data_IF_025660836086
#
_entry.id   IF_025660836086
#
_cell.length_a   1.000
_cell.length_b   1.000
_cell.length_c   1.000
_cell.angle_alpha   90.00
_cell.angle_beta   90.00
_cell.angle_gamma   90.00
#
_symmetry.space_group_name_H-M   'P 1'
#
loop_
_entity.id
_entity.type
_entity.pdbx_description
1 polymer ?
#
# COMPACT_ATOMS: atom_id res chain seq x y z
N UNK A 1 -23.20 -29.19 -18.63
CA UNK A 1 -22.40 -29.01 -17.36
C UNK A 1 -21.01 -27.58 -17.21
N UNK A 2 -21.65 -26.79 -17.05
CA UNK A 2 -20.71 -25.99 -17.02
C UNK A 2 -19.79 -25.69 -15.52
N UNK A 3 -19.24 -25.51 -16.03
CA UNK A 3 -17.88 -25.20 -14.54
C UNK A 3 -18.04 -23.56 -13.69
N UNK A 4 -18.05 -23.81 -12.65
CA UNK A 4 -18.15 -22.49 -11.22
C UNK A 4 -16.85 -22.36 -10.62
N UNK A 5 -16.63 -21.52 -11.22
CA UNK A 5 -15.52 -20.93 -10.28
C UNK A 5 -16.00 -19.48 -10.02
N UNK A 6 -17.01 -19.19 -8.95
CA UNK A 6 -17.40 -17.93 -8.49
C UNK A 6 -16.34 -18.26 -7.20
N UNK A 7 -15.15 -17.81 -7.16
CA UNK A 7 -14.49 -17.31 -5.82
C UNK A 7 -13.21 -16.99 -5.76
N UNK A 8 -13.41 -15.15 -6.01
CA UNK A 8 -11.76 -14.60 -5.95
C UNK A 8 -12.39 -13.51 -5.32
N UNK A 9 -13.51 -12.72 -4.91
CA UNK A 9 -14.01 -12.10 -5.08
C UNK A 9 -14.27 -11.80 -3.44
N UNK A 10 -15.13 -12.73 -2.81
CA UNK A 10 -14.57 -13.46 -1.47
C UNK A 10 -13.33 -13.92 -1.18
N UNK A 11 -12.57 -14.35 -2.01
CA UNK A 11 -11.67 -15.13 -1.79
C UNK A 11 -9.96 -13.93 -0.54
N UNK A 12 -10.52 -12.70 -1.25
CA UNK A 12 -9.75 -11.85 -0.42
C UNK A 12 -9.75 -12.03 1.50
N UNK A 13 -11.54 -12.69 1.56
CA UNK A 13 -12.28 -13.07 2.82
C UNK A 13 -11.61 -13.95 3.60
N UNK A 14 -10.84 -14.78 2.92
CA UNK A 14 -10.21 -16.50 3.21
C UNK A 14 -9.04 -15.10 4.00
N UNK A 15 -9.04 -15.56 5.07
CA UNK A 15 -8.29 -14.96 6.68
C UNK A 15 -7.06 -16.31 6.18
N UNK A 16 -6.26 -16.28 5.41
CA UNK A 16 -4.78 -16.98 5.72
C UNK A 16 -4.41 -16.70 7.26
N UNK A 17 -4.93 -17.29 8.62
CA UNK A 17 -5.52 -16.82 9.48
C UNK A 17 -3.93 -16.32 9.98
N UNK A 18 -3.48 -15.25 10.38
CA UNK A 18 -2.57 -14.69 11.25
C UNK A 18 -1.70 -15.67 11.85
N UNK A 19 -0.70 -16.33 11.19
CA UNK A 19 0.66 -16.64 11.43
C UNK A 19 1.47 -15.92 12.02
N UNK A 20 1.86 -15.42 13.02
CA UNK A 20 3.29 -14.01 13.48
C UNK A 20 4.18 -14.92 12.11
N UNK A 21 4.76 -13.56 11.78
CA UNK A 21 6.37 -13.82 11.34
C UNK A 21 7.19 -15.10 11.82
N UNK A 22 7.57 -16.10 10.89
CA UNK A 22 8.84 -16.85 10.98
C UNK A 22 8.88 -17.82 9.82
N UNK A 23 7.77 -18.64 9.59
CA UNK A 23 7.81 -19.88 9.07
C UNK A 23 6.93 -19.47 7.40
N UNK A 24 7.53 -20.32 6.28
CA UNK A 24 6.22 -20.45 5.06
C UNK A 24 4.74 -20.95 5.24
N UNK A 25 3.98 -20.49 4.83
CA UNK A 25 2.57 -20.47 4.69
C UNK A 25 2.43 -22.30 4.98
N UNK A 26 1.39 -22.48 5.49
CA UNK A 26 0.94 -23.82 6.22
C UNK A 26 0.39 -24.35 5.09
N UNK A 27 -0.25 -23.72 4.04
CA UNK A 27 -1.34 -24.17 3.18
C UNK A 27 -0.17 -24.77 1.43
N UNK A 28 0.86 -24.93 1.72
CA UNK A 28 1.68 -24.33 0.40
C UNK A 28 2.41 -25.86 -0.44
N UNK A 29 1.96 -27.02 0.28
CA UNK A 29 1.98 -27.97 -0.14
C UNK A 29 1.50 -28.17 -1.23
N UNK A 30 2.66 -28.44 -1.93
CA UNK A 30 2.33 -28.66 -4.05
C UNK A 30 1.36 -29.91 -4.14
N UNK A 31 1.27 -31.12 -3.75
CA UNK A 31 0.63 -32.84 -3.69
C UNK A 31 -1.13 -31.89 -3.25
N UNK A 32 -0.90 -31.24 -2.24
CA UNK A 32 -2.51 -30.75 -1.37
C UNK A 32 -2.90 -29.55 -2.51
N UNK A 33 -2.19 -29.02 -2.74
CA UNK A 33 -2.97 -28.09 -4.21
C UNK A 33 -3.35 -28.69 -5.59
N UNK A 34 -2.49 -29.30 -6.07
CA UNK A 34 -3.03 -30.38 -7.07
C UNK A 34 -4.22 -30.96 -6.71
N UNK A 35 -4.58 -31.48 -5.59
CA UNK A 35 -5.55 -32.34 -5.28
C UNK A 35 -7.18 -31.65 -5.14
N UNK A 36 -6.83 -30.19 -4.94
CA UNK A 36 -7.45 -29.46 -4.66
C UNK A 36 -8.10 -29.20 -6.13
N UNK A 37 -7.45 -28.62 -7.18
CA UNK A 37 -7.18 -28.16 -8.57
C UNK A 37 -8.30 -29.83 -9.48
N UNK A 38 -7.84 -31.09 -8.99
CA UNK A 38 -8.60 -32.21 -9.84
C UNK A 38 -9.68 -32.19 -9.19
N UNK A 39 -10.17 -32.09 -7.87
CA UNK A 39 -10.97 -31.98 -7.06
C UNK A 39 -12.44 -30.63 -7.71
N UNK A 40 -12.04 -29.74 -8.22
CA UNK A 40 -12.42 -28.54 -8.86
C UNK A 40 -12.81 -28.90 -10.26
N UNK A 41 -11.75 -29.31 -11.25
CA UNK A 41 -11.87 -29.80 -12.71
C UNK A 41 -13.19 -31.27 -12.48
N UNK A 42 -12.89 -31.85 -11.40
CA UNK A 42 -13.98 -33.06 -11.16
C UNK A 42 -15.22 -32.44 -10.72
N UNK A 43 -15.58 -31.33 -10.42
CA UNK A 43 -16.77 -31.17 -10.04
C UNK A 43 -17.18 -32.09 -8.65
N UNK A 44 -16.07 -31.95 -7.88
CA UNK A 44 -16.19 -32.59 -6.37
C UNK A 44 -16.46 -31.57 -5.28
N UNK A 45 -16.11 -30.54 -5.81
CA UNK A 45 -16.26 -28.69 -5.24
C UNK A 45 -16.58 -27.76 -5.56
N UNK A 46 -18.18 -28.08 -5.69
CA UNK A 46 -18.65 -27.46 -6.53
C UNK A 46 -18.96 -25.46 -6.00
N UNK A 47 -18.68 -25.59 -4.78
CA UNK A 47 -18.66 -23.89 -4.68
C UNK A 47 -17.15 -23.64 -3.69
N UNK A 48 -17.28 -21.88 -3.31
CA UNK A 48 -16.07 -21.66 -2.70
C UNK A 48 -16.04 -22.06 -1.22
N UNK A 49 -17.11 -22.58 -0.35
CA UNK A 49 -17.33 -23.13 0.51
C UNK A 49 -16.33 -24.14 1.43
N UNK A 50 -16.98 -24.83 -0.01
CA UNK A 50 -16.28 -26.40 0.05
C UNK A 50 -14.75 -26.45 -0.58
N UNK A 51 -14.39 -25.45 -0.99
CA UNK A 51 -13.09 -25.51 -1.41
C UNK A 51 -12.19 -25.02 -0.40
N UNK A 52 -12.71 -23.72 0.34
CA UNK A 52 -12.10 -23.48 1.41
C UNK A 52 -12.02 -24.84 2.53
N UNK A 53 -13.09 -25.49 2.85
CA UNK A 53 -12.99 -26.56 4.02
C UNK A 53 -12.32 -27.58 3.54
N UNK A 54 -12.06 -28.08 2.26
CA UNK A 54 -11.41 -28.80 1.90
C UNK A 54 -10.16 -28.46 2.06
N UNK A 55 -9.80 -26.86 1.74
CA UNK A 55 -8.50 -27.18 1.12
C UNK A 55 -8.04 -26.73 3.12
N UNK A 56 -8.87 -26.61 3.88
CA UNK A 56 -7.88 -26.66 5.48
C UNK A 56 -7.83 -28.08 5.85
N UNK A 57 -8.88 -29.05 5.48
CA UNK A 57 -8.64 -30.76 5.39
C UNK A 57 -7.02 -31.08 5.16
N UNK A 58 -6.99 -30.93 4.01
CA UNK A 58 -5.96 -31.25 2.99
C UNK A 58 -5.08 -30.41 3.08
N UNK A 59 -4.54 -29.42 3.99
CA UNK A 59 -3.86 -28.06 4.01
C UNK A 59 -3.15 -27.67 2.75
N UNK A 60 -3.98 -27.90 1.48
CA UNK A 60 -3.73 -27.13 0.58
C UNK A 60 -4.51 -25.69 0.32
N UNK A 61 -4.14 -24.58 -0.26
CA UNK A 61 -4.44 -23.35 -0.52
C UNK A 61 -5.20 -23.49 -1.60
N UNK A 62 -6.58 -23.24 -0.96
CA UNK A 62 -7.58 -23.06 -2.38
C UNK A 62 -7.08 -21.81 -3.54
N UNK A 63 -6.45 -21.18 -2.70
CA UNK A 63 -5.96 -19.58 -3.85
C UNK A 63 -5.44 -20.04 -5.25
N UNK A 64 -4.47 -21.21 -4.93
CA UNK A 64 -3.37 -21.50 -5.48
C UNK A 64 -3.91 -22.90 -6.59
N UNK A 65 -5.06 -23.73 -5.89
CA UNK A 65 -5.69 -24.89 -6.38
C UNK A 65 -6.71 -23.87 -7.48
N UNK A 66 -7.41 -22.94 -7.49
CA UNK A 66 -8.04 -22.20 -8.14
C UNK A 66 -7.44 -21.86 -9.38
N UNK A 67 -6.44 -21.20 -8.67
CA UNK A 67 -5.25 -20.54 -9.75
C UNK A 67 -4.98 -21.93 -10.82
N UNK A 68 -4.26 -22.91 -10.67
CA UNK A 68 -3.92 -23.97 -11.03
C UNK A 68 -4.64 -25.20 -12.17
N UNK A 69 -6.34 -24.68 -11.97
CA UNK A 69 -7.52 -24.80 -12.26
C UNK A 69 -7.93 -23.88 -13.59
N UNK A 70 -7.67 -22.67 -13.36
CA UNK A 70 -8.53 -21.61 -14.58
C UNK A 70 -7.86 -22.09 -15.85
N UNK A 71 -6.07 -22.66 -16.36
CA UNK A 71 -6.14 -22.99 -17.53
C UNK A 71 -7.53 -23.99 -18.91
N UNK A 72 -7.19 -24.83 -17.23
CA UNK A 72 -7.88 -26.35 -17.64
C UNK A 72 -9.42 -26.23 -17.78
N UNK A 73 -10.10 -24.77 -17.20
CA UNK A 73 -11.39 -24.55 -17.28
C UNK A 73 -12.48 -24.03 -18.27
N UNK A 74 -13.89 -24.60 -18.62
CA UNK A 74 -14.21 -24.17 -19.39
C UNK A 74 -15.27 -23.11 -19.54
N UNK A 75 -15.11 -22.69 -18.19
CA UNK A 75 -16.27 -21.21 -18.39
C UNK A 75 -15.45 -20.87 -16.55
N UNK A 76 -14.95 -19.31 -17.14
CA UNK A 76 -14.46 -19.08 -15.49
C UNK A 76 -15.48 -17.44 -15.44
N UNK A 77 -16.10 -17.19 -14.39
CA UNK A 77 -16.31 -16.05 -13.52
C UNK A 77 -15.69 -14.81 -13.03
N UNK A 78 -15.46 -13.66 -13.64
CA UNK A 78 -14.45 -12.69 -13.16
C UNK A 78 -14.83 -11.92 -13.14
N UNK A 79 -14.58 -10.89 -12.39
CA UNK A 79 -14.84 -9.33 -12.30
C UNK A 79 -14.33 -8.47 -13.61
N UNK A 80 -14.91 -7.36 -13.41
CA UNK A 80 -14.48 -6.32 -14.32
C UNK A 80 -12.80 -5.76 -14.67
N UNK A 81 -12.42 -5.75 -13.19
CA UNK A 81 -11.33 -5.28 -13.38
C UNK A 81 -10.20 -6.46 -13.63
N UNK A 82 -10.80 -7.83 -13.44
CA UNK A 82 -9.82 -8.26 -14.14
C UNK A 82 -9.53 -8.91 -14.99
N UNK A 83 -11.09 -8.71 -16.18
CA UNK A 83 -10.48 -9.09 -17.44
C UNK A 83 -10.04 -7.49 -17.83
N UNK A 84 -10.32 -6.76 -17.30
CA UNK A 84 -9.71 -4.88 -18.13
C UNK A 84 -8.08 -5.04 -18.07
N UNK A 85 -7.89 -5.37 -16.54
CA UNK A 85 -6.24 -4.79 -16.39
C UNK A 85 -5.28 -6.04 -16.39
N UNK A 86 -4.54 -5.51 -17.34
CA UNK A 86 -3.58 -6.75 -17.50
C UNK A 86 -2.55 -7.51 -17.05
N UNK A 87 -2.51 -6.70 -15.78
CA UNK A 87 -1.36 -6.84 -15.01
C UNK A 87 -2.62 -7.84 -13.72
N UNK A 88 -3.73 -7.58 -13.86
CA UNK A 88 -4.91 -8.74 -12.76
C UNK A 88 -5.20 -10.01 -13.78
N UNK A 89 -5.13 -10.02 -14.96
CA UNK A 89 -5.33 -11.20 -15.86
C UNK A 89 -4.09 -12.02 -15.86
N UNK A 90 -2.81 -11.34 -16.20
CA UNK A 90 -0.90 -12.18 -15.75
C UNK A 90 -1.33 -12.87 -14.12
N UNK A 91 -1.57 -11.73 -13.48
CA UNK A 91 -1.84 -12.49 -11.88
C UNK A 91 -2.87 -14.02 -11.96
N UNK A 92 -3.80 -13.59 -12.74
CA UNK A 92 -4.78 -14.92 -12.52
C UNK A 92 -4.38 -16.01 -13.60
N UNK A 93 -3.11 -15.84 -13.93
CA UNK A 93 -3.61 -17.00 -15.43
C UNK A 93 -4.19 -16.56 -16.49
N UNK A 94 -4.85 -15.75 -16.68
CA UNK A 94 -5.81 -15.69 -17.37
C UNK A 94 -5.56 -15.24 -18.83
N UNK A 95 -5.83 -16.62 -20.30
CA UNK A 95 -5.44 -15.73 -21.39
C UNK A 95 -6.89 -15.71 -22.05
N UNK A 96 -7.45 -14.96 -23.16
CA UNK A 96 -8.12 -14.29 -23.66
C UNK A 96 -7.91 -14.52 -25.06
N UNK A 97 -6.83 -15.33 -25.35
CA UNK A 97 -6.59 -15.52 -26.86
C UNK A 97 -7.65 -16.58 -27.18
N UNK A 98 -8.66 -17.05 -28.49
CA UNK A 98 -9.14 -17.83 -28.76
C UNK A 98 -10.09 -18.93 -27.52
N UNK A 99 -10.77 -17.60 -26.70
CA UNK A 99 -11.56 -17.55 -25.78
C UNK A 99 -13.11 -16.66 -26.43
N UNK A 100 -14.05 -17.13 -25.65
CA UNK A 100 -15.42 -16.33 -25.87
C UNK A 100 -15.52 -15.32 -24.49
N UNK A 101 -15.49 -14.07 -24.68
CA UNK A 101 -15.89 -13.16 -23.51
C UNK A 101 -17.33 -12.96 -23.55
N UNK A 102 -17.80 -13.08 -22.72
CA UNK A 102 -19.22 -12.42 -22.32
C UNK A 102 -19.46 -11.25 -20.94
N UNK A 103 -19.65 -10.45 -21.42
CA UNK A 103 -19.75 -9.30 -20.43
C UNK A 103 -21.35 -9.20 -20.10
N UNK A 104 -21.75 -9.56 -18.89
CA UNK A 104 -22.80 -9.50 -17.95
C UNK A 104 -23.05 -8.00 -17.46
N UNK A 105 -23.90 -7.64 -17.64
CA UNK A 105 -24.75 -6.24 -17.32
C UNK A 105 -23.62 -5.14 -17.51
N UNK A 106 -23.96 -5.05 -18.72
CA UNK A 106 -22.38 -4.39 -19.89
C UNK A 106 -22.86 -2.25 -19.81
N UNK A 107 -23.88 -2.25 -19.19
CA UNK A 107 -24.16 -0.95 -19.14
C UNK A 107 -23.30 -0.30 -18.05
N UNK A 108 -22.46 -0.92 -17.31
CA UNK A 108 -21.59 -0.33 -16.21
C UNK A 108 -20.24 -0.24 -16.83
N UNK A 109 -19.91 -1.17 -17.82
CA UNK A 109 -18.61 -1.03 -18.28
C UNK A 109 -17.96 -0.13 -18.77
N UNK A 110 -18.55 1.17 -19.55
CA UNK A 110 -17.89 2.11 -19.57
C UNK A 110 -17.54 2.75 -18.23
N UNK A 111 -17.86 2.81 -17.32
CA UNK A 111 -17.74 3.94 -15.95
C UNK A 111 -16.86 3.06 -15.59
N UNK A 112 -16.91 1.86 -15.53
CA UNK A 112 -15.83 0.99 -14.67
C UNK A 112 -14.46 1.18 -15.44
N UNK A 113 -14.33 1.01 -17.15
CA UNK A 113 -13.43 1.77 -17.74
C UNK A 113 -12.29 2.85 -17.76
N UNK A 114 -13.78 3.73 -17.22
CA UNK A 114 -12.99 5.02 -17.22
C UNK A 114 -12.59 5.74 -15.61
N UNK A 115 -12.88 5.14 -15.14
CA UNK A 115 -13.16 4.60 -13.44
C UNK A 115 -11.34 4.17 -13.68
N UNK A 116 -11.08 3.04 -14.02
CA UNK A 116 -9.92 2.33 -14.00
C UNK A 116 -8.74 3.29 -14.28
N UNK A 117 -8.87 4.06 -15.80
CA UNK A 117 -7.79 4.82 -16.27
C UNK A 117 -8.21 6.18 -16.37
N UNK A 118 -8.81 6.52 -14.80
CA UNK A 118 -8.80 7.58 -14.37
C UNK A 118 -7.63 7.86 -12.99
N UNK A 119 -6.73 9.26 -12.50
CA UNK A 119 -6.42 8.91 -11.31
C UNK A 119 -6.25 10.56 -10.83
N UNK A 120 -6.56 10.98 -9.89
CA UNK A 120 -6.26 12.29 -9.25
C UNK A 120 -5.18 12.55 -8.52
N UNK A 121 -4.72 13.72 -8.80
CA UNK A 121 -3.58 14.16 -7.90
C UNK A 121 -3.40 15.22 -7.20
N UNK A 122 -3.85 15.49 -5.95
CA UNK A 122 -3.70 16.39 -4.87
C UNK A 122 -2.29 16.98 -5.38
N UNK A 123 -2.30 18.66 -4.90
CA UNK A 123 -1.24 19.46 -4.22
C UNK A 123 -0.66 18.71 -2.94
N UNK A 124 -1.61 18.43 -2.08
CA UNK A 124 -1.18 17.87 -0.50
C UNK A 124 -0.35 16.62 -0.94
N UNK A 125 -0.64 16.05 -1.97
CA UNK A 125 0.55 15.01 -2.20
C UNK A 125 1.65 15.05 -2.69
N UNK A 126 1.63 15.91 -3.69
CA UNK A 126 2.56 16.73 -4.30
C UNK A 126 3.36 17.02 -3.26
N UNK A 127 2.90 17.82 -2.24
CA UNK A 127 4.05 18.67 -1.07
C UNK A 127 4.45 17.40 -0.12
N UNK A 128 3.74 16.69 0.35
CA UNK A 128 4.23 15.07 0.96
C UNK A 128 5.65 14.85 1.09
N UNK A 129 5.65 14.10 -0.87
CA UNK A 129 6.38 13.71 -1.54
C UNK A 129 7.98 14.55 -1.33
N UNK A 130 7.46 16.28 -1.92
CA UNK A 130 8.51 16.83 -1.70
C UNK A 130 9.10 16.45 -0.69
N UNK A 131 8.40 17.22 0.71
CA UNK A 131 9.24 16.86 2.24
C UNK A 131 9.74 15.50 2.39
N UNK A 132 9.26 14.56 1.84
CA UNK A 132 10.46 13.05 1.92
C UNK A 132 11.49 13.18 0.99
N UNK A 133 11.40 13.49 -0.19
CA UNK A 133 12.55 13.72 -1.10
C UNK A 133 13.62 14.62 -0.52
N UNK A 134 13.80 15.93 0.07
CA UNK A 134 13.86 16.55 0.66
C UNK A 134 14.65 15.74 2.11
N UNK A 135 13.84 14.92 2.82
CA UNK A 135 14.68 13.69 3.64
C UNK A 135 15.79 12.91 3.17
N UNK A 136 15.59 12.62 1.41
CA UNK A 136 16.41 11.55 1.55
C UNK A 136 17.53 12.77 1.02
N UNK A 137 17.35 13.73 0.42
CA UNK A 137 18.95 14.32 0.41
C UNK A 137 19.76 14.40 1.56
N UNK A 138 18.90 14.82 3.07
CA UNK A 138 19.65 14.75 4.36
C UNK A 138 20.34 13.46 4.59
N UNK A 139 19.12 12.32 4.08
CA UNK A 139 20.05 10.87 4.65
C UNK A 139 21.45 11.00 3.69
N UNK A 140 21.34 11.33 2.72
CA UNK A 140 22.50 10.92 1.70
C UNK A 140 23.54 11.82 2.14
N UNK A 141 23.27 13.41 2.82
CA UNK A 141 24.28 14.74 3.40
C UNK A 141 24.84 13.28 4.48
N UNK A 142 23.95 13.30 5.38
CA UNK A 142 24.28 12.49 6.54
C UNK A 142 25.18 11.52 6.37
N UNK A 143 25.01 10.51 5.86
CA UNK A 143 25.91 9.41 5.52
C UNK A 143 27.19 9.67 4.58
N UNK A 144 27.09 10.84 3.84
CA UNK A 144 28.59 11.34 3.32
C UNK A 144 29.38 11.88 4.38
N UNK A 145 28.62 12.96 5.25
CA UNK A 145 29.42 13.89 6.74
C UNK A 145 29.69 12.48 7.55
N UNK A 146 29.34 11.41 7.44
CA UNK A 146 29.57 10.20 8.71
C UNK A 146 28.78 11.61 9.93
N UNK A 147 27.70 12.20 9.92
CA UNK A 147 27.46 12.91 11.21
C UNK A 147 26.95 12.24 12.42
N UNK A 148 26.10 10.85 11.74
CA UNK A 148 26.12 10.17 13.19
C UNK A 148 27.28 9.60 13.92
N UNK A 149 28.36 9.10 13.13
CA UNK A 149 29.30 8.25 13.76
C UNK A 149 30.47 9.36 14.91
N UNK A 150 30.17 10.90 14.08
CA UNK A 150 30.70 11.97 14.38
C UNK A 150 29.68 12.13 16.02
N UNK A 151 29.19 12.03 16.32
CA UNK A 151 27.46 12.65 17.14
C UNK A 151 28.03 11.43 18.20
N UNK A 152 27.99 10.14 17.25
CA UNK A 152 27.80 9.10 18.15
C UNK A 152 29.49 9.04 19.68
N UNK A 153 30.61 9.00 19.15
CA UNK A 153 31.61 9.29 19.67
C UNK A 153 32.09 10.34 20.55
N UNK A 154 31.32 11.84 19.87
CA UNK A 154 30.81 12.74 20.96
C UNK A 154 30.24 12.22 22.12
N UNK A 155 28.76 11.98 21.95
CA UNK A 155 28.04 11.08 23.44
C UNK A 155 28.65 10.37 23.96
N UNK A 156 29.94 9.04 23.69
CA UNK A 156 30.49 8.86 24.55
C UNK A 156 31.67 9.19 25.21
N UNK A 157 32.26 10.45 24.78
CA UNK A 157 32.85 10.85 25.15
C UNK A 157 32.61 11.73 26.42
N UNK A 158 31.27 12.62 26.57
CA UNK A 158 30.63 13.01 27.59
C UNK A 158 30.45 11.61 28.37
N UNK A 159 29.61 10.45 27.57
CA UNK A 159 29.42 9.60 29.03
C UNK A 159 30.69 9.23 29.78
N UNK A 160 31.87 9.05 29.10
CA UNK A 160 33.76 8.60 29.85
C UNK A 160 33.41 9.62 31.05
N UNK A 161 33.41 10.68 30.59
CA UNK A 161 33.86 12.33 31.48
C UNK A 161 32.87 11.93 32.72
N UNK A 162 31.49 12.27 32.68
CA UNK A 162 30.83 11.66 33.90
C UNK A 162 30.99 10.70 34.76
N UNK A 163 31.77 9.80 33.78
CA UNK A 163 32.06 8.50 34.56
C UNK A 163 33.12 8.10 35.29
N UNK A 164 34.07 9.46 35.33
CA UNK A 164 35.55 9.40 35.75
C UNK A 164 35.40 10.49 37.43
N UNK A 165 34.73 10.21 38.27
CA UNK A 165 34.37 11.27 39.41
C UNK A 165 35.94 11.58 39.66
N UNK A 166 36.69 12.82 39.08
CA UNK A 166 37.63 12.92 40.51
C UNK A 166 38.04 14.79 40.65
N UNK A 167 36.65 15.88 39.67
CA UNK A 167 36.60 17.29 39.75
C UNK A 167 35.19 17.42 40.10
N UNK A 168 35.77 18.51 41.36
CA UNK A 168 34.48 19.18 41.62
C UNK A 168 33.40 19.81 40.66
N UNK A 169 32.21 19.83 40.96
CA UNK A 169 31.02 19.72 39.55
C UNK A 169 31.60 20.94 38.45
N UNK A 170 32.25 20.89 37.54
CA UNK A 170 32.64 22.02 36.89
C UNK A 170 31.05 22.63 36.24
N UNK A 171 30.25 23.38 36.58
CA UNK A 171 29.10 23.92 35.92
C UNK A 171 29.08 24.42 34.47
N UNK A 172 29.07 23.01 33.77
CA UNK A 172 28.68 23.55 32.02
C UNK A 172 27.97 25.22 31.84
N UNK A 173 28.19 25.85 31.37
CA UNK A 173 27.37 27.20 30.78
C UNK A 173 27.63 26.69 29.52
N UNK A 174 26.47 27.22 28.68
CA UNK A 174 26.10 27.01 27.09
C UNK A 174 26.55 28.51 26.92
N UNK A 175 27.26 28.79 25.40
CA UNK A 175 27.45 29.52 25.11
C UNK A 175 27.10 30.97 25.37
N UNK A 176 25.55 30.39 24.94
CA UNK A 176 24.18 31.41 25.13
C UNK A 176 24.31 31.91 26.59
N UNK A 177 24.44 30.56 27.18
CA UNK A 177 23.72 31.32 29.16
C UNK A 177 24.92 32.16 29.39
N UNK A 178 26.50 32.53 28.81
CA UNK A 178 27.41 33.36 29.01
C UNK A 178 27.47 34.72 28.38
N UNK A 179 26.18 34.63 27.43
CA UNK A 179 26.14 36.00 26.88
C UNK A 179 24.98 36.77 27.57
N UNK A 180 23.68 35.96 28.07
CA UNK A 180 22.72 36.44 28.95
C UNK A 180 22.98 35.87 30.38
N UNK A 181 23.72 36.66 30.91
CA UNK A 181 23.61 37.06 32.53
C UNK A 181 22.56 36.89 33.23
N UNK A 182 21.69 36.32 33.09
CA UNK A 182 20.36 36.10 34.26
C UNK A 182 20.74 35.22 35.11
N UNK A 183 20.43 35.57 36.63
CA UNK A 183 20.27 34.42 37.47
C UNK A 183 19.19 34.45 37.83
N UNK A 184 18.92 33.06 38.70
CA UNK A 184 18.38 32.27 39.34
C UNK A 184 16.57 32.54 39.09
N UNK A 185 15.84 31.38 39.15
CA UNK A 185 15.21 30.63 39.73
C UNK A 185 14.32 28.99 39.65
N UNK A 186 14.69 28.41 40.83
CA UNK A 186 14.08 27.26 40.64
C UNK A 186 12.53 27.21 40.66
N UNK A 187 11.43 26.57 39.96
CA UNK A 187 10.12 26.33 40.80
C UNK A 187 9.67 25.03 39.88
N UNK A 188 9.32 24.17 40.60
CA UNK A 188 8.41 23.31 39.93
C UNK A 188 6.85 23.45 39.50
N UNK A 189 5.91 22.79 38.84
CA UNK A 189 4.82 22.34 38.91
C UNK A 189 4.37 21.50 37.93
N UNK A 190 3.78 20.54 37.55
CA UNK A 190 2.89 20.05 36.78
C UNK A 190 1.56 20.87 36.99
N UNK A 191 0.52 20.80 35.46
CA UNK A 191 -0.21 19.44 35.50
C UNK A 191 -0.89 19.17 34.15
N UNK A 192 -1.67 17.99 34.63
CA UNK A 192 -2.19 17.44 33.42
C UNK A 192 -3.39 17.73 32.84
N UNK A 193 -3.89 17.35 31.84
CA UNK A 193 -4.94 17.26 31.13
C UNK A 193 -5.11 17.69 30.37
N UNK A 194 -5.50 17.66 28.64
CA UNK A 194 -7.18 17.36 28.28
C UNK A 194 -6.97 16.98 26.78
N UNK A 195 -7.65 15.38 27.03
CA UNK A 195 -8.93 15.32 26.45
C UNK A 195 -8.47 15.40 24.73
N UNK A 196 -8.41 14.24 24.00
CA UNK A 196 -9.09 13.36 22.90
C UNK A 196 -10.41 13.83 22.34
N UNK A 197 -10.70 14.80 21.11
CA UNK A 197 -11.79 14.48 20.56
C UNK A 197 -12.02 13.74 19.32
N UNK A 198 -12.82 12.60 19.09
CA UNK A 198 -13.39 12.40 18.26
C UNK A 198 -12.80 12.03 16.70
N UNK A 199 -12.95 10.65 16.29
CA UNK A 199 -12.83 10.00 15.09
C UNK A 199 -13.46 10.86 14.22
N UNK A 200 -13.15 11.82 13.54
CA UNK A 200 -13.46 11.88 12.05
C UNK A 200 -12.34 11.35 10.82
N UNK A 201 -13.05 10.67 10.07
CA UNK A 201 -12.42 10.03 8.83
C UNK A 201 -10.80 10.20 8.66
N UNK A 202 -10.03 9.82 9.51
CA UNK A 202 -8.28 9.93 8.88
C UNK A 202 -8.23 9.43 7.10
N UNK A 203 -8.39 10.02 6.39
CA UNK A 203 -7.68 9.82 4.93
C UNK A 203 -6.29 9.47 4.92
N UNK A 204 -5.84 8.65 6.27
CA UNK A 204 -4.01 8.42 6.20
C UNK A 204 -3.27 8.81 4.99
N UNK A 205 -2.76 10.49 4.98
CA UNK A 205 -2.04 10.95 4.02
C UNK A 205 -0.53 10.44 4.49
N UNK A 206 -0.51 9.45 4.38
CA UNK A 206 0.73 8.16 4.40
C UNK A 206 1.53 8.69 3.45
N UNK A 207 3.12 8.52 3.11
CA UNK A 207 3.66 9.11 2.08
C UNK A 207 3.77 8.25 1.03
N UNK A 208 3.68 6.88 1.54
CA UNK A 208 3.38 5.88 0.45
C UNK A 208 1.85 6.07 -0.32
N UNK A 209 0.68 6.75 0.26
CA UNK A 209 -0.47 6.78 -0.40
C UNK A 209 -0.08 8.10 -1.69
N UNK A 210 0.72 9.04 -1.17
CA UNK A 210 1.39 9.97 -2.10
C UNK A 210 1.81 9.78 -3.41
N UNK A 211 3.04 8.63 -3.12
CA UNK A 211 4.04 8.24 -4.02
C UNK A 211 3.28 7.66 -4.92
N UNK A 212 1.88 6.43 -4.34
CA UNK A 212 1.32 5.17 -5.41
C UNK A 212 0.62 6.26 -6.44
N UNK A 213 -0.35 7.74 -5.64
CA UNK A 213 -1.29 8.36 -6.54
C UNK A 213 -0.26 9.34 -7.76
N UNK A 214 1.02 9.67 -7.36
CA UNK A 214 1.92 10.34 -8.13
C UNK A 214 2.47 9.06 -9.38
N UNK A 215 2.44 7.96 -9.17
CA UNK A 215 3.32 6.79 -9.82
C UNK A 215 2.00 6.63 -11.32
N UNK A 216 0.79 6.02 -10.39
CA UNK A 216 -0.23 6.13 -11.11
C UNK A 216 -1.00 7.19 -12.16
N UNK A 217 -0.46 8.78 -11.33
CA UNK A 217 -1.07 9.37 -12.70
C UNK A 217 0.11 9.64 -13.60
N UNK A 218 0.84 9.45 -13.79
CA UNK A 218 2.49 9.24 -14.61
C UNK A 218 2.48 8.35 -15.27
N UNK A 219 2.27 6.95 -14.66
CA UNK A 219 1.44 5.97 -15.77
C UNK A 219 0.47 6.19 -16.53
N UNK A 220 -0.27 6.48 -16.31
CA UNK A 220 -1.63 6.54 -16.98
C UNK A 220 -1.60 7.87 -18.35
N UNK A 221 -0.28 8.91 -17.92
CA UNK A 221 0.28 10.29 -19.00
C UNK A 221 1.13 9.27 -20.09
N UNK A 222 1.63 8.01 -19.63
CA UNK A 222 2.68 7.26 -20.12
C UNK A 222 1.34 6.86 -21.32
N UNK A 223 0.01 6.41 -21.15
CA UNK A 223 -0.21 5.46 -22.21
C UNK A 223 -0.97 6.30 -23.07
N UNK A 224 -0.72 7.43 -23.55
CA UNK A 224 -0.82 8.49 -24.27
C UNK A 224 -2.48 7.82 -25.13
N UNK A 225 -3.67 7.64 -24.44
CA UNK A 225 -4.85 7.97 -24.70
C UNK A 225 -5.26 9.38 -25.53
N UNK A 226 -5.57 9.26 -26.94
CA UNK A 226 -6.20 9.73 -27.58
C UNK A 226 -7.09 11.10 -27.37
N UNK A 227 -8.10 10.28 -26.36
CA UNK A 227 -9.30 11.91 -25.73
C UNK A 227 -9.20 11.38 -24.33
N UNK A 228 -7.73 11.74 -23.61
CA UNK A 228 -7.64 11.94 -22.39
C UNK A 228 -7.50 13.22 -22.23
N UNK A 229 -8.28 14.14 -21.14
CA UNK A 229 -8.43 15.08 -21.13
C UNK A 229 -7.52 15.44 -19.26
N UNK A 230 -6.61 16.47 -18.93
CA UNK A 230 -6.30 16.61 -17.47
C UNK A 230 -7.25 18.13 -17.06
N UNK A 231 -7.91 17.32 -15.81
CA UNK A 231 -8.83 18.63 -15.26
C UNK A 231 -8.35 19.30 -14.18
N UNK A 232 -8.20 20.76 -14.13
CA UNK A 232 -7.52 21.07 -12.63
C UNK A 232 -8.76 22.19 -12.23
N UNK A 233 -8.26 21.64 -10.97
CA UNK A 233 -10.22 21.90 -10.28
C UNK A 233 -9.25 22.80 -9.12
N UNK A 234 -9.33 23.93 -9.34
CA UNK A 234 -8.54 25.40 -8.33
C UNK A 234 -9.95 25.62 -7.35
N UNK A 235 -9.35 24.96 -6.14
CA UNK A 235 -10.29 25.88 -5.23
C UNK A 235 -10.04 27.17 -4.44
N UNK A 236 -10.74 28.49 -3.71
CA UNK A 236 -10.66 29.30 -3.77
C UNK A 236 -9.19 29.42 -2.85
N UNK A 237 -8.95 28.78 -2.47
CA UNK A 237 -7.63 28.69 -1.62
C UNK A 237 -6.90 28.43 -2.62
N UNK A 238 -5.56 29.08 -2.71
CA UNK A 238 -4.24 28.69 -3.65
C UNK A 238 -4.00 26.96 -3.01
N UNK A 239 -4.13 26.98 -1.94
CA UNK A 239 -3.43 25.19 -1.52
C UNK A 239 -3.84 24.26 -1.51
N UNK A 240 -4.83 23.88 -2.55
CA UNK A 240 -5.94 23.23 -2.47
C UNK A 240 -6.40 22.33 -3.85
N UNK A 241 -5.50 22.67 -4.89
CA UNK A 241 -5.71 22.26 -5.89
C UNK A 241 -5.42 20.69 -6.39
N UNK A 242 -6.29 20.19 -7.09
CA UNK A 242 -6.34 19.23 -7.74
C UNK A 242 -6.31 18.49 -9.29
N UNK A 243 -5.43 18.16 -9.68
CA UNK A 243 -5.21 17.76 -11.07
C UNK A 243 -5.85 16.30 -10.92
N UNK A 244 -6.50 16.26 -11.94
CA UNK A 244 -8.04 14.88 -12.71
C UNK A 244 -7.19 14.55 -14.01
N UNK A 245 -6.65 13.37 -13.88
CA UNK A 245 -6.93 12.56 -15.25
C UNK A 245 -7.81 11.81 -15.81
N UNK A 246 -8.65 12.79 -16.78
CA UNK A 246 -10.00 11.45 -16.81
C UNK A 246 -9.60 10.51 -18.37
N UNK A 247 -10.19 9.50 -18.62
CA UNK A 247 -10.16 9.18 -20.15
C UNK A 247 -11.71 8.72 -20.13
N UNK A 248 -11.87 9.37 -21.44
CA UNK A 248 -13.36 9.52 -22.06
C UNK A 248 -13.46 8.98 -23.44
N UNK A 249 -13.87 7.72 -23.16
CA UNK A 249 -14.71 7.14 -24.49
C UNK A 249 -15.23 7.91 -25.02
N UNK A 250 -15.48 9.07 -25.85
CA UNK A 250 -16.57 9.57 -26.46
C UNK A 250 -16.44 8.64 -27.99
N UNK A 251 -17.09 7.90 -28.17
CA UNK A 251 -17.55 7.12 -29.72
C UNK A 251 -18.16 8.55 -30.54
N UNK A 252 -16.86 9.27 -31.07
CA UNK A 252 -17.20 10.30 -32.46
C UNK A 252 -18.13 9.30 -33.43
#
# INVERSE_FOLDING_TARGET
MGFWISGFLDFLEWECAKSSCGKSCPFTRSDAIEDLCDGLLANKLSGIADLADNGKKISGCPYFGTRKAVPYSQLIMCPYQVLLQEDARKAWGLDLRDNVVVIDEAHNLLEIITNSHSATLSVNALQNIRRVLKLFDLLEYIEQSHLIAKLTKFSKRLEKENQNPKDEPVRYVSGVERLMGVRDVVASEDPKTNKSPARTEREESTAAFAFHSLKRFLDLLTLRYVDSRIIIECSSEKINARYHYLFSLIFK
#
